data_IF_261937370054
#
_entry.id   IF_261937370054
#
_cell.length_a   1.000
_cell.length_b   1.000
_cell.length_c   1.000
_cell.angle_alpha   90.00
_cell.angle_beta   90.00
_cell.angle_gamma   90.00
#
_symmetry.space_group_name_H-M   'P 1'
#
loop_
_entity.id
_entity.type
_entity.pdbx_description
1 polymer ?
#
# COMPACT_ATOMS: atom_id res chain seq x y z
N UNK A 1 1.38 14.23 20.91
CA UNK A 1 2.44 15.31 20.59
C UNK A 1 3.18 15.03 19.49
N UNK A 2 2.73 15.05 18.09
CA UNK A 2 3.50 14.34 16.78
C UNK A 2 4.79 14.65 17.14
N UNK A 3 5.60 14.06 16.99
CA UNK A 3 7.31 14.32 16.91
C UNK A 3 7.38 14.79 15.40
N UNK A 4 8.54 15.53 15.51
CA UNK A 4 9.08 16.02 14.42
C UNK A 4 9.98 15.55 12.68
N UNK A 5 9.95 14.18 13.43
CA UNK A 5 10.54 13.12 12.96
C UNK A 5 8.90 12.25 11.39
N UNK A 6 8.06 13.37 11.68
CA UNK A 6 7.17 12.50 10.62
C UNK A 6 7.46 13.36 9.33
N UNK A 7 8.94 14.50 9.18
CA UNK A 7 8.32 15.12 7.87
C UNK A 7 9.33 15.03 7.55
N UNK A 8 10.40 14.09 7.78
CA UNK A 8 12.13 14.40 6.50
C UNK A 8 11.33 12.70 5.32
N UNK A 9 11.67 13.81 4.12
CA UNK A 9 11.29 12.66 2.81
C UNK A 9 12.33 10.99 3.19
N UNK A 10 11.80 10.19 2.76
CA UNK A 10 12.24 8.76 2.82
C UNK A 10 14.23 8.37 2.45
N UNK A 11 14.95 8.04 2.94
CA UNK A 11 16.07 7.92 2.71
C UNK A 11 16.36 7.32 1.11
N UNK A 12 17.21 7.88 0.11
CA UNK A 12 17.20 7.47 -0.98
C UNK A 12 17.37 5.90 -1.36
N UNK A 13 18.27 5.35 0.20
CA UNK A 13 18.80 3.29 0.11
C UNK A 13 17.27 3.37 0.42
N UNK A 14 16.25 3.58 1.30
CA UNK A 14 14.24 3.19 1.55
C UNK A 14 13.88 3.45 -0.06
N UNK A 15 13.55 4.48 -0.46
CA UNK A 15 13.30 4.45 -2.27
C UNK A 15 13.70 3.36 -3.44
N UNK A 16 15.72 3.06 -3.17
CA UNK A 16 16.08 2.22 -3.71
C UNK A 16 15.26 0.62 -3.74
N UNK A 17 15.02 0.50 -2.27
CA UNK A 17 14.72 -0.68 -1.86
C UNK A 17 12.98 -1.43 -2.21
N UNK A 18 12.59 -0.14 -2.05
CA UNK A 18 11.22 -0.19 -2.26
C UNK A 18 10.71 0.10 -3.74
N UNK A 19 11.47 0.36 -4.58
CA UNK A 19 11.59 0.40 -5.78
C UNK A 19 11.89 -0.98 -5.82
N UNK A 20 13.20 -2.06 -5.92
CA UNK A 20 12.98 -3.02 -6.12
C UNK A 20 12.09 -4.09 -5.95
N UNK A 21 11.02 -4.27 -4.81
CA UNK A 21 9.88 -4.53 -4.39
C UNK A 21 9.08 -4.29 -5.27
N UNK A 22 8.85 -2.92 -5.52
CA UNK A 22 7.78 -2.89 -6.42
C UNK A 22 8.00 -3.16 -7.75
N UNK A 23 9.39 -3.38 -8.34
CA UNK A 23 9.48 -4.19 -9.81
C UNK A 23 9.19 -5.31 -9.58
N UNK A 24 9.91 -6.37 -8.47
CA UNK A 24 9.43 -7.94 -8.72
C UNK A 24 7.97 -8.15 -8.81
N UNK A 25 7.19 -7.32 -7.62
CA UNK A 25 6.07 -7.79 -7.11
C UNK A 25 4.62 -7.16 -7.79
N UNK A 26 4.81 -5.81 -7.79
CA UNK A 26 3.48 -4.97 -8.04
C UNK A 26 3.11 -4.74 -9.32
N UNK A 27 4.52 -4.40 -9.73
CA UNK A 27 4.96 -3.41 -11.37
C UNK A 27 3.48 -4.33 -12.64
N UNK A 28 3.30 -5.91 -12.53
CA UNK A 28 2.68 -6.37 -13.32
C UNK A 28 1.33 -6.09 -13.77
N UNK A 29 0.42 -5.30 -12.33
CA UNK A 29 -0.65 -4.62 -12.21
C UNK A 29 -0.69 -3.24 -11.96
N UNK A 30 0.27 -2.78 -11.41
CA UNK A 30 -0.05 -1.25 -11.04
C UNK A 30 0.56 -0.38 -12.09
N UNK A 31 1.80 -1.21 -13.30
CA UNK A 31 2.22 -0.47 -14.13
C UNK A 31 3.90 0.35 -13.57
N UNK A 32 4.49 0.34 -14.67
CA UNK A 32 5.59 0.94 -14.41
C UNK A 32 5.71 2.78 -13.46
N UNK A 33 4.44 3.44 -13.93
CA UNK A 33 3.97 4.73 -14.29
C UNK A 33 3.23 4.47 -12.68
N UNK A 34 2.41 3.67 -11.96
CA UNK A 34 1.89 3.13 -11.20
C UNK A 34 0.27 4.07 -11.74
N UNK A 35 0.16 4.34 -12.54
CA UNK A 35 -1.35 4.10 -13.80
C UNK A 35 -2.17 3.10 -13.31
N UNK A 36 -1.97 2.18 -13.34
CA UNK A 36 -2.83 0.68 -13.39
C UNK A 36 -2.95 0.58 -14.90
N UNK A 37 -4.29 0.00 -14.94
CA UNK A 37 -5.10 -0.19 -15.97
C UNK A 37 -6.72 0.02 -15.86
N UNK A 38 -7.12 0.98 -16.22
CA UNK A 38 -8.63 1.29 -15.76
C UNK A 38 -9.49 0.15 -16.95
N UNK A 39 -10.46 -0.35 -16.55
CA UNK A 39 -11.41 -0.54 -15.10
C UNK A 39 -10.42 -1.72 -14.44
N UNK A 40 -9.46 -2.06 -15.08
CA UNK A 40 -9.31 -3.74 -14.38
C UNK A 40 -8.14 -3.10 -13.04
N UNK A 41 -7.16 -3.10 -13.19
CA UNK A 41 -6.00 -2.85 -11.90
C UNK A 41 -6.22 -0.79 -11.95
N UNK A 42 -6.74 -0.67 -10.50
CA UNK A 42 -6.26 0.68 -9.84
C UNK A 42 -5.22 1.45 -9.79
N UNK A 43 -5.03 2.72 -10.40
CA UNK A 43 -3.80 3.24 -10.16
C UNK A 43 -3.49 3.29 -8.69
N UNK A 44 -2.24 3.48 -8.33
CA UNK A 44 -1.74 3.90 -7.16
C UNK A 44 -1.34 5.26 -7.51
N UNK A 45 -0.87 5.92 -8.51
CA UNK A 45 -0.39 7.23 -8.67
C UNK A 45 -1.77 8.39 -7.91
N UNK A 46 -1.24 8.85 -7.08
CA UNK A 46 -2.49 10.42 -6.83
C UNK A 46 -4.00 9.59 -6.31
N UNK A 47 -3.49 8.57 -6.28
CA UNK A 47 -4.63 7.73 -5.17
C UNK A 47 -5.22 8.03 -4.36
N UNK A 48 -6.69 8.28 -3.45
CA UNK A 48 -7.08 8.62 -2.59
C UNK A 48 -7.09 7.62 -1.48
N UNK A 49 -6.79 6.35 -1.90
CA UNK A 49 -6.88 4.82 -1.07
C UNK A 49 -5.04 5.20 -0.60
N UNK A 50 -4.06 5.56 -1.21
CA UNK A 50 -2.47 5.59 -1.02
C UNK A 50 -2.46 6.90 0.27
N UNK A 51 -3.24 7.91 -0.33
CA UNK A 51 -2.99 8.89 1.07
C UNK A 51 -3.74 8.77 2.45
N UNK A 52 -4.80 7.95 2.45
CA UNK A 52 -5.06 7.24 3.79
C UNK A 52 -4.10 6.57 4.66
N UNK A 53 -4.49 6.29 5.80
CA UNK A 53 -3.62 5.42 6.48
C UNK A 53 -2.39 4.29 6.66
N UNK A 54 -1.23 4.07 6.31
CA UNK A 54 0.16 3.40 5.74
C UNK A 54 -0.77 1.89 6.37
N UNK A 55 -1.34 1.63 6.97
CA UNK A 55 -2.18 0.52 7.56
C UNK A 55 -3.29 -0.03 6.60
N UNK A 56 -3.56 0.60 6.14
CA UNK A 56 -4.37 0.08 4.74
C UNK A 56 -4.16 -0.62 3.35
N UNK A 57 -2.47 0.14 2.99
CA UNK A 57 -1.89 -0.35 2.38
C UNK A 57 -0.86 -1.72 2.99
N UNK A 58 -0.80 -1.91 4.14
CA UNK A 58 0.20 -2.75 4.79
C UNK A 58 -1.28 -4.06 4.88
N UNK A 59 -2.46 -3.80 5.03
CA UNK A 59 -3.21 -4.85 5.36
C UNK A 59 -3.57 -5.50 4.07
N UNK A 60 -3.97 -4.52 3.05
CA UNK A 60 -4.29 -5.09 1.62
C UNK A 60 -2.87 -5.96 1.36
N UNK A 61 -1.84 -5.52 1.34
CA UNK A 61 -0.47 -6.53 0.86
C UNK A 61 -0.54 -7.83 1.78
N UNK A 62 -0.57 -7.67 3.29
CA UNK A 62 -0.81 -9.25 3.26
C UNK A 62 -1.71 -9.60 3.86
N UNK A 63 -3.17 -9.09 3.31
CA UNK A 63 -4.20 -10.04 3.06
C UNK A 63 -4.68 -10.18 1.52
N UNK A 64 -4.74 -9.29 0.56
CA UNK A 64 -5.71 -8.69 -0.19
C UNK A 64 -7.09 -8.19 -0.35
N UNK A 65 -7.27 -8.12 -1.22
CA UNK A 65 -8.37 -6.89 -1.26
C UNK A 65 -9.32 -7.36 -2.49
N UNK A 66 -10.84 -7.47 -2.29
CA UNK A 66 -11.55 -7.72 -3.36
C UNK A 66 -12.93 -6.94 -3.59
N UNK A 67 -13.94 -7.25 -4.40
CA UNK A 67 -15.10 -6.53 -4.89
C UNK A 67 -14.78 -4.77 -5.17
N UNK A 68 -16.09 -4.34 -4.97
CA UNK A 68 -16.00 -3.14 -5.81
C UNK A 68 -15.10 -2.10 -5.05
N UNK A 69 -14.45 -1.21 -5.85
CA UNK A 69 -13.39 0.44 -4.82
C UNK A 69 -13.43 1.53 -6.17
N UNK A 70 -13.80 2.32 -5.64
CA UNK A 70 -14.11 3.33 -5.93
C UNK A 70 -12.54 3.98 -6.03
N UNK A 71 -11.68 4.11 -7.25
CA UNK A 71 -10.25 5.46 -7.07
C UNK A 71 -10.24 6.06 -8.46
N UNK A 72 -10.47 7.19 -8.16
CA UNK A 72 -10.25 8.75 -8.53
C UNK A 72 -11.35 8.52 -9.80
N UNK A 73 -12.58 8.14 -9.30
CA UNK A 73 -14.34 7.80 -9.58
C UNK A 73 -13.92 6.83 -10.42
N UNK A 74 -13.05 5.58 -10.87
CA UNK A 74 -13.58 4.33 -12.10
C UNK A 74 -13.57 3.99 -10.82
N UNK A 75 -14.62 2.77 -10.82
CA UNK A 75 -15.16 1.95 -10.38
C UNK A 75 -13.90 0.54 -10.64
N UNK A 76 -13.47 -0.33 -9.76
CA UNK A 76 -12.83 -1.62 -10.02
C UNK A 76 -13.05 -2.49 -9.00
N UNK A 77 -13.80 -3.62 -10.27
CA UNK A 77 -14.65 -5.15 -8.86
C UNK A 77 -14.00 -6.00 -9.50
N UNK A 78 -12.47 -6.25 -8.38
CA UNK A 78 -11.88 -7.32 -9.06
C UNK A 78 -11.24 -7.76 -7.38
N UNK A 79 -10.32 -8.77 -7.76
CA UNK A 79 -9.25 -8.94 -6.54
C UNK A 79 -7.80 -8.64 -6.53
N UNK A 80 -7.45 -8.00 -5.25
CA UNK A 80 -5.91 -8.15 -5.29
C UNK A 80 -5.04 -9.55 -4.47
N UNK A 81 -4.78 -10.35 -4.75
CA UNK A 81 -4.24 -11.49 -3.82
C UNK A 81 -3.76 -11.12 -2.86
N UNK A 82 -3.78 -11.49 -1.57
CA UNK A 82 -2.64 -11.57 -0.87
C UNK A 82 -0.94 -11.95 -1.04
N UNK A 83 0.08 -10.86 -0.82
CA UNK A 83 1.31 -10.66 -1.36
C UNK A 83 2.14 -11.90 -0.24
N UNK A 84 3.09 -12.79 -0.77
CA UNK A 84 3.48 -13.78 -0.22
C UNK A 84 5.24 -13.41 -0.50
N UNK A 85 5.95 -14.19 0.30
CA UNK A 85 7.41 -14.04 0.20
C UNK A 85 8.15 -12.60 0.86
N UNK A 86 7.30 -11.62 0.57
CA UNK A 86 7.76 -10.27 1.45
C UNK A 86 8.28 -10.42 3.09
N UNK A 87 9.08 -9.68 3.39
CA UNK A 87 9.71 -10.09 4.99
C UNK A 87 8.92 -8.68 5.00
N UNK A 88 8.99 -8.14 6.65
CA UNK A 88 8.22 -6.95 7.03
C UNK A 88 9.04 -5.92 6.60
N UNK A 89 9.59 -5.69 6.55
CA UNK A 89 10.71 -4.45 5.82
C UNK A 89 10.75 -4.54 3.88
N UNK A 90 10.78 -5.29 3.44
CA UNK A 90 9.95 -5.55 2.23
C UNK A 90 8.75 -4.32 2.17
N UNK A 91 7.93 -4.77 3.14
CA UNK A 91 6.36 -4.31 2.96
C UNK A 91 6.52 -3.10 3.35
N UNK A 92 7.37 -2.65 4.44
CA UNK A 92 8.12 -1.26 4.86
C UNK A 92 8.24 -0.41 3.98
N UNK A 93 9.27 -0.97 3.24
CA UNK A 93 9.76 -0.18 1.91
C UNK A 93 9.42 0.41 0.88
N UNK A 94 8.18 -1.13 0.45
CA UNK A 94 7.65 -0.59 -0.80
C UNK A 94 5.95 -0.30 -0.27
N UNK A 95 5.68 0.18 0.60
CA UNK A 95 4.23 1.15 1.01
C UNK A 95 5.19 2.45 0.86
N UNK A 96 6.43 2.46 1.50
CA UNK A 96 7.14 4.05 1.83
C UNK A 96 7.39 4.77 0.31
N UNK A 97 7.83 3.37 -0.35
CA UNK A 97 8.31 3.89 -2.15
C UNK A 97 6.82 4.55 -2.64
N UNK A 98 5.59 3.73 -2.71
CA UNK A 98 5.01 4.21 -3.34
C UNK A 98 4.12 5.49 -2.64
N UNK A 99 4.27 5.31 -1.26
CA UNK A 99 3.43 6.50 -0.99
C UNK A 99 4.40 7.83 -1.15
N UNK A 100 5.70 7.64 -1.62
CA UNK A 100 6.61 8.67 -1.98
C UNK A 100 6.91 8.95 -3.52
N UNK A 101 5.80 8.28 -4.29
CA UNK A 101 6.45 8.56 -5.96
C UNK A 101 5.32 8.60 -6.62
N UNK A 102 5.03 8.98 -7.49
CA UNK A 102 4.20 9.08 -8.64
C UNK A 102 3.02 9.80 -8.19
N UNK A 103 3.32 11.26 -7.96
CA UNK A 103 2.94 11.93 -7.16
C UNK A 103 2.51 12.31 -5.77
N UNK A 104 2.63 10.95 -5.36
CA UNK A 104 2.32 10.78 -3.80
C UNK A 104 3.24 11.41 -2.85
N UNK A 105 2.78 12.19 -1.66
CA UNK A 105 3.38 12.68 -0.19
C UNK A 105 2.96 11.67 0.65
N UNK A 106 3.72 10.84 1.56
CA UNK A 106 3.13 10.31 2.68
C UNK A 106 4.65 10.22 3.37
N UNK A 107 4.12 9.47 5.33
CA UNK A 107 5.00 9.24 5.85
C UNK A 107 6.11 7.94 6.03
N UNK A 108 7.05 7.78 6.34
CA UNK A 108 7.90 6.65 6.16
C UNK A 108 7.03 6.23 6.53
N UNK A 109 7.07 4.64 6.30
CA UNK A 109 6.56 3.08 7.10
C UNK A 109 7.81 2.50 7.70
N UNK A 110 7.52 2.18 8.72
CA UNK A 110 9.05 1.66 9.25
C UNK A 110 8.16 -0.38 9.28
N UNK A 111 9.66 -1.15 9.74
CA UNK A 111 9.02 -2.43 9.96
C UNK A 111 8.27 -2.60 11.05
N UNK A 112 8.38 -1.86 12.28
CA UNK A 112 7.95 -2.23 13.45
C UNK A 112 6.14 -1.81 13.15
N UNK A 113 6.15 -1.07 12.46
CA UNK A 113 4.75 -0.65 12.53
C UNK A 113 4.10 -1.55 11.45
N UNK A 114 4.70 -2.48 10.59
CA UNK A 114 4.54 -3.59 9.69
C UNK A 114 4.36 -4.41 10.54
N UNK A 115 5.07 -4.49 11.47
CA UNK A 115 4.75 -5.95 12.81
C UNK A 115 3.79 -6.24 13.57
N UNK A 116 3.57 -4.42 13.66
CA UNK A 116 2.48 -4.36 14.76
C UNK A 116 1.17 -4.43 14.07
N UNK A 117 0.72 -4.31 12.72
CA UNK A 117 -0.23 -4.18 12.15
C UNK A 117 -0.79 -5.81 11.75
N UNK A 118 0.04 -6.73 11.54
CA UNK A 118 0.56 -8.21 11.07
C UNK A 118 0.14 -8.63 12.19
N UNK A 119 0.90 -8.45 13.25
CA UNK A 119 0.28 -8.84 14.88
C UNK A 119 -1.63 -9.03 14.93
N UNK A 120 -1.92 -7.27 14.75
CA UNK A 120 -3.07 -7.19 15.19
C UNK A 120 -4.16 -7.80 14.07
N UNK A 121 -3.67 -7.69 13.09
CA UNK A 121 -4.97 -8.40 12.12
C UNK A 121 -4.56 -10.05 11.82
N UNK A 122 -3.53 -10.91 12.77
CA UNK A 122 -3.09 -12.03 12.03
C UNK A 122 -4.33 -13.12 11.69
N UNK A 123 -5.18 -13.37 12.76
CA UNK A 123 -6.20 -14.16 12.81
C UNK A 123 -7.11 -13.62 11.35
N UNK A 124 -6.75 -12.78 10.79
CA UNK A 124 -7.81 -12.49 9.31
C UNK A 124 -7.27 -13.27 8.87
N UNK A 125 -8.32 -14.05 8.00
CA UNK A 125 -8.17 -15.15 6.32
C UNK A 125 -8.88 -14.98 4.89
N UNK A 126 -9.58 -13.79 5.44
CA UNK A 126 -10.45 -12.92 3.70
C UNK A 126 -9.34 -12.08 3.89
N UNK A 127 -9.75 -11.24 2.45
CA UNK A 127 -9.48 -10.30 1.44
C UNK A 127 -10.71 -9.06 2.10
N UNK A 128 -9.93 -8.03 2.07
CA UNK A 128 -10.29 -6.71 3.02
C UNK A 128 -11.72 -6.31 1.27
N UNK A 129 -12.15 -5.16 2.43
CA UNK A 129 -13.45 -5.04 1.17
C UNK A 129 -12.96 -3.48 1.48
N UNK A 130 -13.37 -2.20 0.18
CA UNK A 130 -13.19 -0.86 0.36
C UNK A 130 -13.89 -0.46 1.77
N UNK A 131 -15.09 -1.11 1.69
CA UNK A 131 -16.31 -0.69 3.26
C UNK A 131 -15.09 -1.04 4.14
N UNK A 132 -14.54 -2.15 4.61
CA UNK A 132 -13.78 -2.08 5.70
C UNK A 132 -12.43 -1.68 5.97
N UNK A 133 -12.12 -1.04 5.24
CA UNK A 133 -11.27 0.05 5.00
C UNK A 133 -11.41 1.06 5.42
N UNK A 134 -12.69 1.49 4.73
CA UNK A 134 -13.02 3.08 4.95
C UNK A 134 -13.59 3.45 6.50
N UNK A 135 -14.57 2.07 7.00
CA UNK A 135 -14.67 2.07 8.45
C UNK A 135 -13.48 1.86 9.25
N UNK A 136 -12.62 1.63 8.57
CA UNK A 136 -11.06 1.16 9.96
C UNK A 136 -10.05 1.65 9.04
N UNK A 137 -9.36 2.58 9.07
CA UNK A 137 -8.65 3.36 8.24
C UNK A 137 -7.13 3.00 9.24
N UNK A 138 -7.44 2.59 10.42
CA UNK A 138 -6.00 3.30 11.08
C UNK A 138 -5.23 1.87 11.45
#
# INVERSE_FOLDING_TARGET
>A
MANAEDKNPPSPEVMKRGLAVYSRTCIACHQPTGLGIPPVFPPLAGSEWVAMAPSVAVRNILHGMTGPVSVKGTIYNGMMPAVTGLSDGDIADVVTYVRNSFGNTGPVVTEDEVKAIKAKYADRKTPWTAEEFQKDPK
#
